data_IF_533031786317
#
_entry.id   IF_533031786317
#
_cell.length_a   1.000
_cell.length_b   1.000
_cell.length_c   1.000
_cell.angle_alpha   90.00
_cell.angle_beta   90.00
_cell.angle_gamma   90.00
#
_symmetry.space_group_name_H-M   'P 1'
#
loop_
_entity.id
_entity.type
_entity.pdbx_description
1 polymer ?
#
# COMPACT_ATOMS: atom_id res chain seq x y z
N UNK A 1 5.52 12.08 5.12
CA UNK A 1 5.17 10.50 4.67
C UNK A 1 5.37 9.64 5.40
N UNK A 2 4.55 8.46 4.95
CA UNK A 2 5.03 7.38 5.82
C UNK A 2 5.96 6.36 5.23
N UNK A 3 6.78 5.85 5.81
CA UNK A 3 8.02 5.14 5.45
C UNK A 3 7.79 3.69 5.75
N UNK A 4 7.67 2.77 4.52
CA UNK A 4 7.21 1.04 4.72
C UNK A 4 8.37 0.40 4.73
N UNK A 5 8.66 -0.33 5.70
CA UNK A 5 9.65 -1.73 5.81
C UNK A 5 8.93 -3.09 5.50
N UNK A 6 9.73 -3.90 4.76
CA UNK A 6 9.32 -5.27 4.86
C UNK A 6 9.92 -5.70 6.07
N UNK A 7 9.01 -6.67 6.81
CA UNK A 7 8.63 -7.22 8.29
C UNK A 7 9.63 -8.16 8.61
N UNK A 8 10.15 -9.25 7.77
CA UNK A 8 10.72 -10.23 7.18
C UNK A 8 12.22 -9.89 7.55
N UNK A 9 12.64 -8.68 6.57
CA UNK A 9 13.91 -8.02 6.50
C UNK A 9 14.51 -7.92 7.67
N UNK A 10 13.20 -6.88 8.35
CA UNK A 10 13.64 -6.48 9.67
C UNK A 10 14.23 -7.53 10.52
N UNK A 11 13.07 -8.52 11.22
CA UNK A 11 13.47 -9.28 11.40
C UNK A 11 14.53 -10.43 11.42
N UNK A 12 15.02 -10.60 10.47
CA UNK A 12 16.07 -11.24 9.81
C UNK A 12 17.50 -10.37 10.37
N UNK A 13 17.28 -9.30 10.16
CA UNK A 13 18.20 -8.18 10.54
C UNK A 13 18.78 -8.48 11.86
N UNK A 14 17.48 -7.56 12.57
CA UNK A 14 17.57 -8.00 14.31
C UNK A 14 18.23 -9.35 14.55
N UNK A 15 17.52 -10.23 14.07
CA UNK A 15 18.31 -11.95 14.48
C UNK A 15 19.56 -12.41 14.25
N UNK A 16 20.33 -11.60 13.15
CA UNK A 16 22.01 -11.71 13.13
C UNK A 16 22.23 -10.86 13.70
N UNK A 17 22.23 -9.80 15.03
CA UNK A 17 23.04 -9.27 15.75
C UNK A 17 23.57 -9.80 16.95
N UNK A 18 25.20 -10.01 16.76
CA UNK A 18 25.65 -11.36 17.56
C UNK A 18 26.25 -10.11 19.17
N UNK A 19 24.65 -10.76 19.72
CA UNK A 19 24.73 -10.51 21.42
C UNK A 19 25.69 -10.62 22.30
N UNK A 20 26.96 -11.75 21.45
CA UNK A 20 27.91 -12.48 22.48
C UNK A 20 28.97 -11.62 22.18
N UNK A 21 29.13 -10.41 21.82
CA UNK A 21 30.24 -9.82 21.73
C UNK A 21 30.25 -8.88 22.85
N UNK A 22 31.37 -9.16 23.23
CA UNK A 22 32.43 -8.89 24.56
C UNK A 22 31.46 -7.04 24.97
N UNK A 23 31.09 -7.47 25.95
CA UNK A 23 30.31 -6.05 26.91
C UNK A 23 29.42 -5.56 26.48
N UNK A 24 28.31 -5.80 25.70
CA UNK A 24 26.69 -5.27 25.67
C UNK A 24 26.25 -5.64 26.12
N UNK A 25 26.14 -4.67 26.97
CA UNK A 25 24.29 -4.88 28.30
C UNK A 25 23.06 -4.48 27.20
N UNK A 26 21.75 -4.69 27.56
CA UNK A 26 20.91 -4.26 27.36
C UNK A 26 20.52 -3.18 26.41
N UNK A 27 20.98 -1.93 27.32
CA UNK A 27 20.59 -0.68 26.16
C UNK A 27 21.72 -0.76 24.99
N UNK A 28 22.81 -1.34 25.16
CA UNK A 28 24.17 -1.29 24.04
C UNK A 28 22.79 -2.24 23.05
N UNK A 29 22.59 -3.58 23.21
CA UNK A 29 21.85 -4.08 21.90
C UNK A 29 20.48 -3.35 21.53
N UNK A 30 19.65 -2.54 22.35
CA UNK A 30 18.67 -1.33 21.86
C UNK A 30 18.93 -0.41 21.04
N UNK A 31 20.46 0.06 21.12
CA UNK A 31 20.58 1.26 20.57
C UNK A 31 21.18 0.41 18.89
N UNK A 32 21.63 -0.41 19.06
CA UNK A 32 22.18 -1.21 17.91
C UNK A 32 20.99 -1.77 17.01
N UNK A 33 20.15 -2.39 17.31
CA UNK A 33 18.65 -2.60 16.69
C UNK A 33 18.24 -0.99 16.14
N UNK A 34 17.93 -0.50 17.07
CA UNK A 34 17.88 1.18 16.67
C UNK A 34 18.30 1.55 15.30
N UNK A 35 19.44 1.66 15.38
CA UNK A 35 20.33 2.14 14.73
C UNK A 35 20.01 1.06 12.91
N UNK A 36 19.87 -0.19 13.15
CA UNK A 36 19.65 -0.64 12.17
C UNK A 36 18.61 -0.56 11.43
N UNK A 37 17.53 -0.31 12.33
CA UNK A 37 15.79 -0.28 11.39
C UNK A 37 15.88 1.50 11.04
N UNK A 38 16.77 1.88 11.64
CA UNK A 38 16.44 3.71 11.09
C UNK A 38 17.77 3.82 9.99
N UNK A 39 18.71 3.50 9.76
CA UNK A 39 19.58 3.99 9.19
C UNK A 39 20.32 2.58 7.59
N UNK A 40 20.04 1.41 8.27
CA UNK A 40 20.35 0.56 6.98
C UNK A 40 19.64 -0.03 6.36
N UNK A 41 18.15 -0.76 7.23
CA UNK A 41 17.21 -1.08 6.25
C UNK A 41 17.00 -0.14 5.60
N UNK A 42 16.37 -0.43 3.87
CA UNK A 42 16.10 -0.30 2.75
C UNK A 42 14.61 0.32 3.42
N UNK A 43 13.76 1.04 3.10
CA UNK A 43 12.55 1.90 2.62
C UNK A 43 12.23 0.77 1.58
N UNK A 44 11.07 0.25 1.08
CA UNK A 44 9.46 -0.15 0.76
C UNK A 44 9.26 1.38 -0.56
N UNK A 45 9.33 1.23 -1.59
CA UNK A 45 8.58 1.75 -2.40
C UNK A 45 7.43 1.60 -2.72
N UNK A 46 6.08 1.99 -1.51
CA UNK A 46 4.85 1.53 -1.48
C UNK A 46 4.16 2.52 -1.08
N UNK A 47 3.10 3.05 -1.30
CA UNK A 47 1.75 3.36 -0.86
C UNK A 47 1.04 2.68 -0.31
N UNK A 48 0.41 3.11 1.14
CA UNK A 48 -0.44 2.91 1.64
C UNK A 48 -1.91 2.08 0.54
N UNK A 49 -2.52 1.30 0.69
CA UNK A 49 -3.58 0.95 -0.64
C UNK A 49 -4.79 1.70 -0.36
N UNK A 50 -5.04 2.44 -1.20
CA UNK A 50 -6.57 3.39 -1.09
C UNK A 50 -7.92 2.79 -1.44
N UNK A 51 -8.27 2.41 -0.35
CA UNK A 51 -9.98 1.80 -0.92
C UNK A 51 -11.13 3.03 -1.60
N UNK A 52 -11.63 2.52 -2.74
CA UNK A 52 -13.09 3.34 -3.23
C UNK A 52 -13.95 2.43 -3.58
N UNK A 53 -15.47 3.38 -3.97
CA UNK A 53 -15.96 2.53 -4.46
C UNK A 53 -16.70 3.34 -5.69
N UNK A 54 -17.15 2.14 -6.75
CA UNK A 54 -17.67 2.53 -8.09
C UNK A 54 -18.81 3.59 -7.75
N UNK A 55 -19.21 4.58 -7.97
CA UNK A 55 -20.43 5.62 -7.77
C UNK A 55 -21.37 5.25 -8.94
N UNK A 56 -22.63 4.76 -9.05
CA UNK A 56 -23.30 4.57 -10.35
C UNK A 56 -24.03 5.60 -10.66
N UNK A 57 -24.23 5.99 -12.07
CA UNK A 57 -25.05 7.05 -12.38
C UNK A 57 -24.48 8.52 -12.61
N UNK A 58 -23.51 8.13 -12.99
CA UNK A 58 -22.40 9.34 -13.92
C UNK A 58 -23.06 10.01 -15.45
N UNK A 59 -24.02 10.57 -15.31
CA UNK A 59 -25.18 11.00 -16.38
C UNK A 59 -25.72 9.94 -17.40
N UNK A 60 -26.58 10.13 -17.85
CA UNK A 60 -27.68 9.36 -19.05
C UNK A 60 -26.58 9.70 -20.45
N UNK A 61 -25.68 8.57 -20.31
CA UNK A 61 -25.57 8.47 -22.19
C UNK A 61 -26.28 6.91 -22.62
N UNK A 62 -26.85 7.35 -23.60
CA UNK A 62 -27.66 6.61 -24.45
C UNK A 62 -26.30 5.15 -25.23
N UNK A 63 -26.19 4.09 -24.75
CA UNK A 63 -26.11 3.13 -25.21
C UNK A 63 -25.12 2.16 -24.63
N UNK A 64 -25.61 1.20 -23.70
CA UNK A 64 -24.52 -0.15 -22.75
C UNK A 64 -23.29 -0.27 -22.43
N UNK A 65 -22.86 1.15 -22.08
CA UNK A 65 -22.19 1.55 -21.62
C UNK A 65 -22.43 1.81 -19.46
N UNK A 66 -21.60 0.88 -18.81
CA UNK A 66 -21.26 1.67 -17.40
C UNK A 66 -20.75 2.31 -16.87
N UNK A 67 -20.87 3.39 -17.00
CA UNK A 67 -19.98 4.67 -16.20
C UNK A 67 -20.16 4.81 -14.72
N UNK A 68 -19.44 4.76 -14.13
CA UNK A 68 -19.22 4.77 -12.68
C UNK A 68 -17.96 6.03 -12.63
N UNK A 69 -17.93 6.69 -11.45
CA UNK A 69 -17.33 7.10 -11.12
C UNK A 69 -16.60 6.97 -10.33
N UNK A 70 -15.06 6.99 -10.10
CA UNK A 70 -14.38 6.91 -8.43
C UNK A 70 -14.61 7.66 -7.40
N UNK A 71 -14.77 7.17 -6.46
CA UNK A 71 -15.35 8.06 -5.26
C UNK A 71 -14.17 9.09 -4.56
N UNK A 72 -12.66 8.17 -5.03
CA UNK A 72 -11.49 8.67 -4.71
C UNK A 72 -10.49 9.72 -5.11
N UNK A 73 -11.06 9.81 -6.56
CA UNK A 73 -10.61 10.84 -7.54
C UNK A 73 -11.42 11.74 -8.13
N UNK A 74 -12.69 11.41 -8.23
CA UNK A 74 -13.80 11.51 -8.94
C UNK A 74 -13.56 11.12 -10.84
N UNK A 75 -12.59 10.15 -11.05
CA UNK A 75 -12.57 10.18 -12.44
C UNK A 75 -13.96 9.53 -12.72
N UNK A 76 -14.45 9.40 -14.06
CA UNK A 76 -15.58 8.69 -14.92
C UNK A 76 -14.74 7.73 -15.69
N UNK A 77 -15.06 6.75 -15.46
CA UNK A 77 -14.58 5.47 -15.97
C UNK A 77 -15.68 4.78 -16.85
N UNK A 78 -15.96 4.83 -18.32
CA UNK A 78 -16.23 4.42 -18.84
C UNK A 78 -16.23 2.87 -19.48
N UNK A 79 -16.76 1.57 -19.82
CA UNK A 79 -16.54 0.39 -20.02
C UNK A 79 -17.35 -0.28 -21.12
N UNK A 80 -16.63 -0.76 -22.19
CA UNK A 80 -17.56 -1.97 -22.78
C UNK A 80 -17.60 -2.81 -22.86
N UNK A 81 -18.63 -3.33 -22.22
CA UNK A 81 -19.31 -4.69 -21.36
C UNK A 81 -19.94 -4.65 -20.20
N UNK A 82 -20.62 -5.75 -19.82
CA UNK A 82 -21.49 -6.06 -18.90
C UNK A 82 -21.10 -6.39 -17.57
N UNK A 83 -19.66 -7.04 -17.72
CA UNK A 83 -19.10 -7.96 -16.67
C UNK A 83 -17.60 -7.51 -16.30
N UNK A 84 -16.83 -6.93 -16.50
CA UNK A 84 -15.70 -6.37 -15.61
C UNK A 84 -16.06 -5.20 -14.28
N UNK A 85 -16.50 -5.84 -13.27
CA UNK A 85 -16.01 -4.82 -11.85
C UNK A 85 -14.65 -4.56 -12.08
N UNK A 86 -13.69 -3.24 -12.41
CA UNK A 86 -12.72 -3.03 -12.13
C UNK A 86 -12.33 -3.20 -10.47
N UNK A 87 -11.80 -4.14 -10.22
CA UNK A 87 -11.16 -4.25 -9.03
C UNK A 87 -10.29 -2.82 -8.33
N UNK A 88 -9.92 -1.62 -9.28
CA UNK A 88 -8.98 -0.76 -9.06
C UNK A 88 -9.32 0.40 -10.13
N UNK A 89 -9.67 1.49 -9.32
CA UNK A 89 -9.58 2.42 -10.56
C UNK A 89 -8.12 2.86 -11.43
N UNK A 90 -8.57 2.64 -12.77
CA UNK A 90 -7.25 3.31 -13.50
C UNK A 90 -6.58 4.09 -13.52
N UNK A 91 -7.40 5.17 -13.33
CA UNK A 91 -6.80 6.54 -12.86
C UNK A 91 -5.96 6.85 -11.62
N UNK A 92 -6.13 6.41 -10.70
CA UNK A 92 -5.67 6.69 -9.41
C UNK A 92 -5.48 5.27 -8.44
N UNK A 93 -5.47 4.22 -9.10
CA UNK A 93 -4.90 2.71 -8.09
C UNK A 93 -5.76 2.38 -7.13
N UNK A 94 -7.49 3.28 -6.55
CA UNK A 94 -7.49 2.72 -5.93
C UNK A 94 -8.25 1.64 -5.64
N UNK A 95 -8.52 0.74 -4.86
CA UNK A 95 -8.38 -0.53 -4.50
C UNK A 95 -10.09 -0.33 -4.36
N UNK A 96 -11.32 -1.51 -5.28
CA UNK A 96 -12.32 -0.79 -5.61
C UNK A 96 -13.42 -1.58 -4.35
N UNK A 97 -14.14 -1.34 -3.61
CA UNK A 97 -14.58 -2.49 -3.13
C UNK A 97 -16.01 -2.83 -3.37
N UNK A 98 -15.93 -4.20 -4.09
CA UNK A 98 -16.80 -4.68 -3.86
C UNK A 98 -17.85 -5.46 -3.35
N UNK A 99 -19.53 -5.11 -3.45
CA UNK A 99 -20.29 -5.71 -2.42
C UNK A 99 -20.47 -6.65 -2.87
#
# INVERSE_FOLDING_TARGET
MAEYIEKSAVVDKLNSIDTNRFHLDAEDVVEQMLYSVERLMPTADVSPVVHGRWIEGAENFTCGNHNAECSVCGANISWNGCDEDFNYCPNCGAKMDIK
#
